data_IF_435294219525
#
_entry.id   IF_435294219525
#
_cell.length_a   1.000
_cell.length_b   1.000
_cell.length_c   1.000
_cell.angle_alpha   90.00
_cell.angle_beta   90.00
_cell.angle_gamma   90.00
#
_symmetry.space_group_name_H-M   'P 1'
#
loop_
_entity.id
_entity.type
_entity.pdbx_description
1 polymer ?
#
# COMPACT_ATOMS: atom_id res chain seq x y z
N UNK A 1 -6.18 1.80 24.15
CA UNK A 1 -6.68 1.71 23.05
C UNK A 1 -5.25 2.30 22.76
N UNK A 2 -5.04 3.62 22.70
CA UNK A 2 -3.61 4.70 22.07
C UNK A 2 -2.28 3.78 22.45
N UNK A 3 -2.16 3.98 23.42
CA UNK A 3 -1.06 3.16 23.78
C UNK A 3 -0.68 1.60 23.08
N UNK A 4 -1.71 0.67 23.39
CA UNK A 4 -1.28 -0.52 22.77
C UNK A 4 -1.56 -0.57 20.99
N UNK A 5 -2.18 0.40 20.34
CA UNK A 5 -1.96 0.76 19.42
C UNK A 5 -0.46 1.55 19.34
N UNK A 6 0.09 2.28 19.91
CA UNK A 6 1.68 2.49 20.02
C UNK A 6 2.69 1.17 19.72
N UNK A 7 2.42 0.59 21.05
CA UNK A 7 2.97 -0.76 20.76
C UNK A 7 2.94 -1.60 19.86
N UNK A 8 2.26 -1.93 18.95
CA UNK A 8 1.39 -2.60 18.07
C UNK A 8 2.59 -1.79 16.87
N UNK A 9 2.23 -0.89 16.48
CA UNK A 9 2.88 0.05 15.65
C UNK A 9 4.48 0.21 15.74
N UNK A 10 4.89 -0.20 16.86
CA UNK A 10 6.28 0.41 16.97
C UNK A 10 7.25 -1.71 17.09
N UNK A 11 6.35 -2.55 17.40
CA UNK A 11 6.33 -3.50 17.27
C UNK A 11 6.64 -4.47 15.25
N UNK A 12 5.45 -3.79 14.68
CA UNK A 12 5.69 -3.88 13.38
C UNK A 12 5.98 -3.19 12.58
N UNK A 13 6.44 -1.60 12.67
CA UNK A 13 7.05 -0.72 11.42
C UNK A 13 7.98 -1.08 10.79
N UNK A 14 8.90 -2.06 11.42
CA UNK A 14 10.19 -2.42 10.17
C UNK A 14 9.04 -3.41 9.39
N UNK A 15 8.85 -4.71 10.05
CA UNK A 15 8.33 -5.74 9.01
C UNK A 15 7.51 -5.59 7.75
N UNK A 16 6.49 -4.56 8.24
CA UNK A 16 5.65 -3.79 7.00
C UNK A 16 6.05 -3.40 6.14
N UNK A 17 5.16 -3.53 4.60
CA UNK A 17 5.51 -2.66 3.75
C UNK A 17 4.88 -1.14 4.00
N UNK A 18 5.54 0.10 2.91
CA UNK A 18 5.26 0.88 3.40
C UNK A 18 3.41 1.19 2.87
N UNK A 19 3.38 0.60 2.17
CA UNK A 19 2.02 0.43 1.51
C UNK A 19 0.60 -0.14 2.89
N UNK A 20 1.72 -0.84 3.05
CA UNK A 20 0.58 -1.90 4.24
C UNK A 20 0.83 -0.89 5.19
N UNK A 21 1.71 -0.17 5.77
CA UNK A 21 1.94 0.57 7.00
C UNK A 21 1.13 1.85 6.97
N UNK A 22 0.94 2.39 5.21
CA UNK A 22 -0.20 3.56 4.94
C UNK A 22 -1.86 3.22 4.75
N UNK A 23 -2.07 1.66 5.06
CA UNK A 23 -3.19 1.05 4.58
C UNK A 23 -3.32 0.65 6.40
N UNK A 24 -3.09 0.11 6.93
CA UNK A 24 -3.38 -0.52 8.10
C UNK A 24 -3.14 0.88 9.20
N UNK A 25 -2.64 2.43 8.67
CA UNK A 25 -2.76 3.40 9.70
C UNK A 25 -4.21 3.95 9.52
N UNK A 26 -5.01 4.02 8.66
CA UNK A 26 -6.31 4.12 8.16
C UNK A 26 -7.18 3.61 9.69
N UNK A 27 -6.76 2.29 9.81
CA UNK A 27 -7.37 1.25 10.67
C UNK A 27 -7.31 1.43 12.23
N UNK A 28 -6.17 1.57 12.28
CA UNK A 28 -5.33 2.32 13.93
C UNK A 28 -5.64 3.92 14.48
N UNK A 29 -6.17 4.34 13.61
CA UNK A 29 -7.20 5.90 13.83
C UNK A 29 -8.28 5.47 14.17
N UNK A 30 -9.00 4.91 13.53
CA UNK A 30 -10.23 4.50 13.77
C UNK A 30 -10.45 3.76 14.78
N UNK A 31 -9.34 3.10 14.95
CA UNK A 31 -9.03 2.10 16.20
C UNK A 31 -9.21 3.06 17.89
N UNK A 32 -8.32 4.08 17.25
CA UNK A 32 -7.62 5.35 18.30
C UNK A 32 -8.80 6.04 18.88
N UNK A 33 -10.21 6.14 17.91
CA UNK A 33 -10.98 7.12 18.03
C UNK A 33 -12.09 6.38 19.04
N UNK A 34 -12.06 5.00 19.81
CA UNK A 34 -12.27 4.44 20.51
C UNK A 34 -12.15 5.01 21.99
N UNK A 35 -13.19 5.80 22.74
CA UNK A 35 -12.72 6.53 23.98
C UNK A 35 -13.83 5.57 25.33
N UNK A 36 -13.38 6.50 25.88
CA UNK A 36 -14.13 6.05 27.70
C UNK A 36 -15.64 6.68 27.40
N UNK A 37 -16.92 6.27 27.96
CA UNK A 37 -17.86 6.65 28.10
C UNK A 37 -18.50 7.87 28.38
N UNK A 38 -17.49 8.67 29.45
CA UNK A 38 -17.30 10.22 29.31
C UNK A 38 -16.81 11.27 28.62
N UNK A 39 -15.96 11.10 27.74
CA UNK A 39 -15.49 11.59 26.79
C UNK A 39 -16.28 12.69 26.08
N UNK A 40 -15.58 13.63 26.26
CA UNK A 40 -16.32 14.74 25.68
C UNK A 40 -16.10 14.22 23.76
N UNK A 41 -17.00 15.48 23.08
CA UNK A 41 -17.11 15.31 21.69
C UNK A 41 -15.30 15.62 21.22
N UNK A 42 -14.70 14.86 20.12
CA UNK A 42 -13.40 14.83 19.91
C UNK A 42 -13.26 15.99 19.28
N UNK A 43 -11.64 16.77 19.63
CA UNK A 43 -11.60 18.07 19.22
C UNK A 43 -11.03 18.21 17.73
N UNK A 44 -11.23 19.40 16.97
CA UNK A 44 -10.55 19.30 15.54
C UNK A 44 -9.27 19.13 15.76
N UNK A 45 -8.87 19.33 16.60
CA UNK A 45 -6.81 18.89 16.59
C UNK A 45 -6.66 17.72 16.86
N UNK A 46 -7.39 17.17 17.78
CA UNK A 46 -7.19 15.82 18.22
C UNK A 46 -7.73 14.92 16.30
N UNK A 47 -8.42 15.05 15.68
CA UNK A 47 -8.76 14.41 14.55
C UNK A 47 -7.94 14.99 13.47
N UNK A 48 -7.03 16.06 13.51
CA UNK A 48 -6.65 16.51 12.78
C UNK A 48 -5.00 15.92 13.38
N UNK A 49 -4.45 15.52 14.62
CA UNK A 49 -3.47 14.82 14.90
C UNK A 49 -3.70 13.45 14.22
N UNK A 50 -4.65 12.72 14.78
CA UNK A 50 -4.62 11.28 14.17
C UNK A 50 -4.91 11.12 12.45
N UNK A 51 -5.05 12.14 12.00
CA UNK A 51 -5.17 12.55 10.22
C UNK A 51 -3.63 12.01 9.79
N UNK A 52 -3.31 13.30 10.41
CA UNK A 52 -2.02 13.84 9.77
C UNK A 52 -0.52 13.22 10.62
N UNK A 53 -0.60 13.29 12.02
CA UNK A 53 0.81 12.49 12.16
C UNK A 53 0.29 11.13 12.83
N UNK A 54 -0.29 10.85 14.01
CA UNK A 54 -0.51 9.64 14.69
C UNK A 54 -0.78 8.71 13.27
N UNK A 55 0.72 7.47 14.22
CA UNK A 55 0.70 6.02 13.22
C UNK A 55 1.94 6.29 11.93
N UNK A 56 2.48 7.44 11.53
CA UNK A 56 2.73 7.92 10.07
C UNK A 56 4.24 7.70 10.45
N UNK A 57 4.79 6.80 11.64
CA UNK A 57 6.28 6.81 12.14
C UNK A 57 6.46 5.92 13.13
N UNK A 58 7.98 5.05 13.01
CA UNK A 58 7.86 4.13 13.82
C UNK A 58 7.45 4.55 15.37
N UNK A 59 8.29 5.70 15.47
CA UNK A 59 7.74 6.50 16.81
C UNK A 59 6.93 8.02 16.49
N UNK A 60 6.01 8.67 17.24
CA UNK A 60 5.02 9.83 17.26
C UNK A 60 6.04 10.62 17.63
N UNK A 61 5.72 11.82 16.83
CA UNK A 61 7.03 13.17 17.34
C UNK A 61 6.98 13.36 19.00
N UNK A 62 8.12 13.91 19.37
CA UNK A 62 8.05 14.09 20.79
C UNK A 62 7.33 15.32 21.19
N UNK A 63 7.06 15.99 22.38
CA UNK A 63 6.21 16.69 22.30
C UNK A 63 6.91 18.05 21.96
N UNK A 64 8.40 18.13 22.35
CA UNK A 64 9.45 18.82 22.06
C UNK A 64 9.07 19.32 20.12
N UNK A 65 9.36 18.00 19.31
CA UNK A 65 9.39 18.08 18.24
C UNK A 65 7.90 19.30 17.78
N UNK A 66 6.39 18.67 18.46
CA UNK A 66 5.30 19.14 18.01
C UNK A 66 5.25 20.47 18.28
N UNK A 67 5.50 20.92 19.46
CA UNK A 67 5.85 22.77 19.86
C UNK A 67 6.54 23.23 18.97
N UNK A 68 7.50 22.81 18.29
CA UNK A 68 8.31 23.36 17.04
C UNK A 68 7.59 24.05 16.18
N UNK A 69 6.30 22.96 15.80
CA UNK A 69 6.07 23.16 14.37
C UNK A 69 5.06 24.54 14.65
N UNK A 70 5.21 25.86 13.54
CA UNK A 70 4.53 26.79 13.72
C UNK A 70 3.55 26.62 12.84
N UNK A 71 3.57 25.61 12.03
CA UNK A 71 2.01 25.79 11.32
C UNK A 71 2.11 24.29 10.27
N UNK A 72 1.38 23.34 10.80
CA UNK A 72 1.22 22.11 10.32
C UNK A 72 0.27 22.29 8.70
N UNK A 73 0.58 21.21 7.93
CA UNK A 73 -0.51 21.37 6.85
C UNK A 73 -2.00 21.30 7.10
N UNK A 74 -1.88 20.94 8.14
CA UNK A 74 -3.64 20.57 8.51
C UNK A 74 -4.22 21.92 9.01
N UNK A 75 -3.22 23.52 8.98
CA UNK A 75 -4.06 24.12 9.47
C UNK A 75 -3.42 24.69 11.18
N UNK A 76 -3.78 23.87 11.69
CA UNK A 76 -3.30 23.57 13.48
C UNK A 76 -1.36 23.77 13.03
N UNK A 77 -1.36 24.38 14.80
CA UNK A 77 -0.20 24.94 15.44
C UNK A 77 0.36 23.56 15.95
N UNK A 78 1.67 23.83 16.35
CA UNK A 78 2.55 22.18 17.05
C UNK A 78 1.89 22.30 18.48
N UNK A 79 1.13 23.49 19.27
CA UNK A 79 0.70 23.48 20.21
C UNK A 79 -0.43 22.84 20.75
N UNK A 80 -1.61 23.36 19.52
CA UNK A 80 -2.70 22.52 19.02
C UNK A 80 -3.17 21.14 18.95
N UNK A 81 -1.89 20.50 18.07
CA UNK A 81 -2.08 19.37 17.77
C UNK A 81 -1.26 18.37 19.20
N UNK A 82 -0.66 18.71 19.71
CA UNK A 82 0.01 18.73 21.11
C UNK A 82 -1.25 18.35 22.19
N UNK A 83 -2.04 19.56 21.97
CA UNK A 83 -3.36 19.29 22.93
C UNK A 83 -4.32 18.09 22.16
N UNK A 84 -4.57 17.78 21.22
CA UNK A 84 -5.12 16.86 20.27
C UNK A 84 -4.77 15.57 21.03
N UNK A 85 -3.21 15.42 20.76
CA UNK A 85 -2.91 14.47 21.19
C UNK A 85 -2.76 13.75 22.51
N UNK A 86 -2.82 15.07 23.85
CA UNK A 86 -3.20 14.65 25.48
C UNK A 86 -4.54 14.48 25.31
N UNK A 87 -5.62 15.24 24.61
CA UNK A 87 -7.04 14.93 24.52
C UNK A 87 -6.27 13.03 24.07
N UNK A 88 -6.45 12.77 23.12
CA UNK A 88 -6.55 11.50 22.83
C UNK A 88 -6.05 10.05 23.91
N UNK A 89 -4.95 10.80 24.51
CA UNK A 89 -3.86 9.90 25.63
C UNK A 89 -5.00 10.19 27.09
N UNK A 90 -5.94 11.13 27.31
CA UNK A 90 -6.79 11.14 28.75
C UNK A 90 -7.91 10.15 28.17
N UNK A 91 -8.56 10.37 27.08
CA UNK A 91 -9.50 9.75 26.76
C UNK A 91 -9.95 8.56 26.17
N UNK A 92 -8.47 7.69 25.13
CA UNK A 92 -8.65 6.62 24.38
C UNK A 92 -9.54 5.35 25.70
N UNK A 93 -9.99 4.77 25.29
CA UNK A 93 -10.67 3.45 25.83
C UNK A 93 -9.11 2.83 26.24
N UNK A 94 -9.11 2.36 27.64
CA UNK A 94 -7.81 1.47 27.97
C UNK A 94 -7.91 0.05 27.45
N UNK A 95 -6.70 -1.07 26.80
CA UNK A 95 -7.11 -1.96 25.89
C UNK A 95 -7.62 -2.95 26.96
N UNK A 96 -7.05 -3.29 28.25
CA UNK A 96 -8.03 -3.84 29.00
C UNK A 96 -9.34 -3.90 29.06
N UNK A 97 -10.06 -2.52 28.69
CA UNK A 97 -11.40 -2.66 29.11
C UNK A 97 -12.21 -2.58 27.22
N UNK A 98 -11.30 -3.28 26.46
CA UNK A 98 -12.48 -3.53 25.43
C UNK A 98 -13.00 -4.72 25.46
N UNK A 99 -14.39 -4.27 24.81
CA UNK A 99 -15.30 -5.54 24.72
C UNK A 99 -15.28 -5.90 23.60
N UNK A 100 -16.40 -6.82 23.29
CA UNK A 100 -16.73 -7.33 21.90
C UNK A 100 -17.55 -6.74 21.52
N UNK A 101 -18.37 -5.72 22.46
CA UNK A 101 -19.92 -4.98 21.81
C UNK A 101 -18.43 -3.33 21.07
N UNK A 102 -17.66 -2.64 21.78
CA UNK A 102 -16.73 -2.16 21.22
C UNK A 102 -16.14 -3.13 19.71
N UNK A 103 -15.76 -4.07 19.89
CA UNK A 103 -15.16 -4.62 18.74
C UNK A 103 -16.56 -4.50 17.26
N UNK A 104 -17.41 -4.50 17.84
CA UNK A 104 -18.78 -4.80 16.58
C UNK A 104 -18.75 -3.10 16.26
N UNK A 105 -18.93 -1.98 16.98
CA UNK A 105 -19.40 -0.95 16.93
C UNK A 105 -17.83 -0.22 15.71
N UNK A 106 -16.44 -0.75 15.89
CA UNK A 106 -15.14 -0.42 15.38
C UNK A 106 -15.60 -1.29 14.32
N UNK A 107 -16.15 -2.53 13.71
CA UNK A 107 -16.17 -3.41 12.53
C UNK A 107 -17.10 -2.21 11.02
N UNK A 108 -18.29 -1.61 12.48
CA UNK A 108 -19.43 -0.73 11.35
C UNK A 108 -18.97 0.09 11.15
N UNK A 109 -17.76 1.03 11.81
CA UNK A 109 -17.73 2.52 11.74
C UNK A 109 -16.36 1.99 10.49
N UNK A 110 -15.73 1.18 10.58
CA UNK A 110 -14.61 1.24 9.60
C UNK A 110 -15.20 0.50 8.32
N UNK A 111 -16.24 -0.34 8.34
CA UNK A 111 -17.31 -0.80 7.27
C UNK A 111 -17.74 0.60 6.19
N UNK A 112 -18.42 0.89 6.82
CA UNK A 112 -19.66 1.90 6.51
C UNK A 112 -19.36 2.18 5.18
N UNK A 113 -20.08 2.68 4.16
CA UNK A 113 -20.55 2.88 2.78
C UNK A 113 -19.19 2.18 2.03
N UNK A 114 -18.21 1.47 2.00
CA UNK A 114 -17.37 0.42 1.04
C UNK A 114 -17.83 -0.16 0.11
N UNK A 115 -16.87 -1.20 -0.85
CA UNK A 115 -17.01 -2.07 -1.06
C UNK A 115 -17.04 -3.15 -0.23
N UNK A 116 -17.50 -4.40 -0.38
CA UNK A 116 -17.40 -5.63 0.27
C UNK A 116 -15.99 -5.63 0.22
N UNK A 117 -15.12 -5.94 -0.53
CA UNK A 117 -14.17 -6.52 -0.29
C UNK A 117 -12.84 -5.24 0.11
N UNK A 118 -13.01 -4.08 0.18
CA UNK A 118 -12.70 -3.11 1.12
C UNK A 118 -13.24 -3.37 2.69
N UNK A 119 -14.41 -3.34 2.95
CA UNK A 119 -14.91 -3.57 4.51
C UNK A 119 -13.78 -5.06 4.78
N UNK A 120 -14.09 -6.18 4.07
CA UNK A 120 -13.70 -6.92 4.56
C UNK A 120 -11.53 -7.34 4.62
N UNK A 121 -10.60 -6.39 3.65
CA UNK A 121 -9.80 -6.18 4.20
C UNK A 121 -9.42 -5.21 5.41
N UNK A 122 -10.63 -4.06 5.68
CA UNK A 122 -10.58 -3.43 6.72
C UNK A 122 -10.41 -4.21 8.13
N UNK A 123 -11.45 -5.61 8.11
CA UNK A 123 -11.04 -6.31 9.41
C UNK A 123 -10.54 -7.37 9.22
N UNK A 124 -9.57 -7.33 8.23
CA UNK A 124 -8.15 -8.27 8.54
C UNK A 124 -7.35 -7.37 9.09
N UNK A 125 -7.15 -6.10 8.38
CA UNK A 125 -6.39 -4.97 9.37
C UNK A 125 -6.45 -5.22 10.55
N UNK A 126 -7.68 -4.75 11.10
CA UNK A 126 -8.00 -5.04 12.80
C UNK A 126 -7.67 -5.84 13.25
N UNK A 127 -8.24 -7.11 13.14
CA UNK A 127 -7.85 -8.27 13.21
C UNK A 127 -6.43 -8.71 13.35
N UNK A 128 -5.81 -8.60 12.81
CA UNK A 128 -4.02 -8.58 13.05
C UNK A 128 -3.88 -8.09 13.92
N UNK A 129 -4.42 -6.76 14.16
CA UNK A 129 -3.95 -5.59 15.54
C UNK A 129 -4.72 -6.59 16.96
N UNK A 130 -6.15 -6.48 17.14
CA UNK A 130 -6.38 -7.55 17.72
C UNK A 130 -6.06 -8.40 18.71
N UNK A 131 -5.72 -9.57 17.46
CA UNK A 131 -4.73 -11.02 17.59
C UNK A 131 -3.60 -10.30 18.47
N UNK A 132 -2.76 -9.87 17.98
CA UNK A 132 -1.37 -8.94 18.36
C UNK A 132 -1.65 -9.13 20.28
N UNK A 133 -3.11 -8.16 20.48
CA UNK A 133 -2.83 -7.58 21.81
C UNK A 133 -3.18 -8.69 22.80
N UNK A 134 -4.05 -10.30 22.03
CA UNK A 134 -4.23 -11.60 22.60
C UNK A 134 -3.35 -12.50 22.62
N UNK A 135 -2.21 -12.10 21.44
CA UNK A 135 -0.74 -12.98 22.05
C UNK A 135 0.08 -12.09 22.76
N UNK A 136 -0.21 -10.71 23.08
CA UNK A 136 0.45 -10.01 24.14
C UNK A 136 -0.04 -9.81 25.64
N UNK A 137 -1.05 -10.69 26.28
CA UNK A 137 -1.87 -10.96 27.03
C UNK A 137 -2.80 -9.20 27.36
N UNK A 138 -2.79 -8.42 26.42
CA UNK A 138 -3.32 -7.12 26.47
C UNK A 138 -5.30 -7.28 26.78
N UNK A 139 -5.61 -8.62 26.08
CA UNK A 139 -7.20 -8.60 25.51
C UNK A 139 -7.46 -10.34 26.09
N UNK A 140 -8.02 -10.76 26.12
CA UNK A 140 -8.63 -12.23 25.89
C UNK A 140 -8.91 -12.17 24.62
N UNK A 141 -9.19 -13.74 24.36
CA UNK A 141 -9.36 -13.98 22.76
C UNK A 141 -11.15 -14.02 22.99
N UNK A 142 -11.50 -13.86 24.04
CA UNK A 142 -13.06 -13.78 23.49
C UNK A 142 -13.91 -12.64 23.17
N UNK A 143 -12.70 -11.29 23.17
CA UNK A 143 -13.47 -9.98 22.74
C UNK A 143 -13.75 -10.36 21.42
N UNK A 144 -12.77 -11.14 20.68
CA UNK A 144 -12.70 -11.37 18.94
C UNK A 144 -13.38 -12.06 18.78
N UNK A 145 -13.78 -13.28 18.96
CA UNK A 145 -14.16 -14.55 18.57
C UNK A 145 -15.83 -14.36 18.73
N UNK A 146 -16.70 -13.47 19.11
CA UNK A 146 -18.18 -13.85 19.01
C UNK A 146 -18.47 -12.21 18.18
N UNK A 147 -17.84 -11.49 16.90
CA UNK A 147 -18.26 -10.68 16.21
C UNK A 147 -18.89 -10.94 15.41
N UNK A 148 -19.63 -12.06 15.03
CA UNK A 148 -20.47 -12.43 14.30
C UNK A 148 -19.86 -12.31 12.77
N UNK A 149 -20.79 -12.22 11.61
CA UNK A 149 -20.07 -12.65 10.20
C UNK A 149 -19.92 -10.77 9.86
N UNK A 150 -18.82 -10.78 9.41
CA UNK A 150 -18.01 -9.74 8.67
C UNK A 150 -17.99 -10.14 7.19
N UNK A 151 -18.61 -8.62 6.55
CA UNK A 151 -19.00 -8.83 5.10
C UNK A 151 -17.08 -8.21 4.29
N UNK A 152 -17.24 -9.59 3.60
CA UNK A 152 -16.44 -9.37 2.29
C UNK A 152 -15.44 -10.58 2.99
N UNK A 153 -15.38 -10.87 4.24
CA UNK A 153 -14.68 -11.85 4.69
C UNK A 153 -14.56 -13.00 4.28
N UNK A 154 -15.76 -13.54 3.39
CA UNK A 154 -15.64 -14.13 2.73
C UNK A 154 -15.19 -14.73 0.97
N UNK A 155 -14.24 -15.02 0.76
CA UNK A 155 -13.48 -15.17 -0.24
C UNK A 155 -14.42 -15.66 -1.20
N UNK A 156 -15.30 -15.18 -1.93
CA UNK A 156 -15.95 -15.84 -3.28
C UNK A 156 -15.48 -16.06 -3.90
N UNK A 157 -15.09 -18.07 -4.18
CA UNK A 157 -14.44 -18.01 -5.73
C UNK A 157 -14.22 -16.72 -6.62
N UNK A 158 -13.29 -16.71 -7.64
CA UNK A 158 -13.20 -15.66 -8.32
C UNK A 158 -14.25 -16.12 -9.31
N UNK A 159 -15.64 -14.91 -9.35
CA UNK A 159 -16.12 -14.79 -10.48
C UNK A 159 -16.12 -15.28 -11.79
N UNK A 160 -16.52 -16.11 -12.48
CA UNK A 160 -15.93 -16.19 -13.87
C UNK A 160 -15.88 -15.47 -14.88
N UNK A 161 -16.72 -13.93 -14.30
CA UNK A 161 -16.81 -13.49 -15.19
C UNK A 161 -15.61 -11.72 -14.86
N UNK A 162 -14.78 -12.03 -14.41
CA UNK A 162 -13.45 -10.91 -14.23
C UNK A 162 -13.18 -10.92 -15.45
N UNK A 163 -13.14 -9.71 -16.73
CA UNK A 163 -13.21 -9.45 -17.98
C UNK A 163 -11.28 -9.95 -18.21
N UNK A 164 -10.93 -10.77 -18.63
CA UNK A 164 -9.52 -11.12 -18.63
C UNK A 164 -9.32 -10.43 -20.12
N UNK A 165 -8.39 -9.64 -20.79
CA UNK A 165 -8.48 -8.97 -21.51
C UNK A 165 -7.59 -9.90 -22.66
N UNK A 166 -8.54 -9.97 -24.40
CA UNK A 166 -7.97 -10.76 -25.16
C UNK A 166 -7.27 -10.08 -26.07
N UNK A 167 -6.21 -11.05 -26.75
CA UNK A 167 -5.07 -10.33 -27.42
C UNK A 167 -5.16 -8.99 -28.12
N UNK A 168 -6.28 -9.29 -28.81
CA UNK A 168 -7.27 -8.09 -29.93
C UNK A 168 -7.28 -7.05 -28.80
N UNK A 169 -7.64 -7.05 -27.52
CA UNK A 169 -7.93 -5.61 -26.41
C UNK A 169 -6.36 -5.20 -25.98
N UNK A 170 -5.44 -6.39 -26.11
CA UNK A 170 -4.34 -6.42 -25.87
C UNK A 170 -3.50 -5.20 -26.46
N UNK A 171 -4.03 -5.52 -28.06
CA UNK A 171 -3.28 -4.59 -28.96
C UNK A 171 -4.01 -3.14 -28.79
N UNK A 172 -5.30 -3.14 -29.01
CA UNK A 172 -6.33 -2.23 -29.11
C UNK A 172 -5.14 -1.18 -27.59
N UNK A 173 -5.34 -1.65 -26.94
CA UNK A 173 -4.46 -0.58 -26.30
C UNK A 173 -3.45 -0.37 -25.80
N UNK A 174 -2.23 -1.46 -26.62
CA UNK A 174 -1.28 -0.84 -27.20
C UNK A 174 -0.97 0.57 -28.06
N UNK A 175 -2.30 0.23 -28.99
CA UNK A 175 -2.26 1.31 -30.26
C UNK A 175 -2.35 2.45 -29.73
N UNK A 176 -3.83 2.63 -28.74
CA UNK A 176 -4.60 3.60 -28.01
C UNK A 176 -3.46 4.45 -27.24
N UNK A 177 -2.14 3.44 -26.44
CA UNK A 177 -1.45 4.18 -25.67
C UNK A 177 -0.04 5.14 -26.74
N UNK A 178 -0.31 4.39 -28.18
CA UNK A 178 0.80 4.94 -28.90
C UNK A 178 0.09 6.38 -29.47
N UNK A 179 -1.54 6.43 -29.76
CA UNK A 179 -1.97 7.78 -29.95
C UNK A 179 -2.51 8.71 -28.97
N UNK A 180 -2.66 8.26 -27.66
CA UNK A 180 -3.23 9.26 -26.61
C UNK A 180 -3.04 9.18 -25.71
N UNK A 181 -2.38 8.14 -25.20
CA UNK A 181 -1.58 8.08 -23.93
C UNK A 181 -0.29 8.29 -23.87
N UNK A 182 0.81 7.34 -24.15
CA UNK A 182 2.41 7.32 -24.22
C UNK A 182 2.73 6.27 -25.14
N UNK A 183 3.43 6.81 -26.33
CA UNK A 183 4.04 5.58 -27.07
C UNK A 183 5.08 4.52 -26.37
N UNK A 184 5.95 5.49 -24.93
CA UNK A 184 6.34 4.31 -24.28
C UNK A 184 6.14 3.35 -23.02
N UNK A 185 4.67 3.49 -23.24
CA UNK A 185 3.68 2.64 -22.30
C UNK A 185 3.22 1.31 -23.01
N UNK A 186 3.56 2.02 -24.78
CA UNK A 186 2.64 0.90 -25.28
C UNK A 186 3.13 -0.40 -25.38
N UNK A 187 4.04 -0.98 -24.97
CA UNK A 187 5.07 -2.21 -24.82
C UNK A 187 4.00 -2.92 -23.04
N UNK A 188 3.53 -2.48 -22.57
CA UNK A 188 3.00 -2.58 -21.16
C UNK A 188 2.17 -3.44 -21.43
N UNK A 189 0.91 -3.39 -22.08
CA UNK A 189 0.18 -4.50 -22.06
C UNK A 189 0.56 -6.34 -22.64
N UNK A 190 1.46 -6.17 -23.20
CA UNK A 190 1.97 -7.45 -23.47
C UNK A 190 3.24 -7.80 -23.02
N UNK A 191 3.48 -6.84 -21.71
CA UNK A 191 5.02 -7.63 -20.93
C UNK A 191 4.15 -7.48 -19.68
N UNK A 192 2.98 -6.90 -19.12
CA UNK A 192 2.45 -7.37 -17.71
C UNK A 192 1.67 -8.52 -17.92
N UNK A 193 0.41 -8.41 -19.05
CA UNK A 193 -0.15 -9.93 -19.82
C UNK A 193 0.91 -11.07 -19.91
N UNK A 194 1.38 -10.98 -21.05
CA UNK A 194 2.11 -12.52 -21.16
C UNK A 194 2.74 -12.76 -20.20
N UNK A 195 3.77 -12.00 -19.56
CA UNK A 195 4.97 -12.26 -18.45
C UNK A 195 4.03 -12.73 -17.35
N UNK A 196 3.11 -11.99 -17.16
CA UNK A 196 2.45 -12.35 -15.66
C UNK A 196 2.70 -11.34 -14.62
N UNK A 197 3.27 -10.15 -14.94
CA UNK A 197 4.11 -9.50 -14.07
C UNK A 197 2.81 -8.06 -13.64
N UNK A 198 2.80 -7.75 -11.87
CA UNK A 198 2.12 -6.98 -11.86
C UNK A 198 2.74 -5.40 -12.11
N UNK A 199 2.45 -4.25 -12.07
CA UNK A 199 3.01 -3.24 -12.52
C UNK A 199 3.93 -2.38 -11.23
N UNK A 200 4.04 -2.75 -10.70
CA UNK A 200 5.22 -2.69 -9.69
C UNK A 200 6.41 -3.43 -10.20
N UNK A 201 6.37 -4.44 -10.58
CA UNK A 201 7.32 -5.80 -10.62
C UNK A 201 7.56 -4.75 -12.78
N UNK A 202 6.84 -5.01 -13.09
CA UNK A 202 6.95 -4.75 -14.51
C UNK A 202 8.29 -2.78 -14.32
N UNK A 203 7.43 -2.61 -13.30
CA UNK A 203 8.06 -0.53 -13.34
C UNK A 203 9.50 -0.57 -12.61
N UNK A 204 9.95 -1.99 -12.16
CA UNK A 204 11.10 -2.11 -11.49
C UNK A 204 12.11 -2.88 -12.32
N UNK A 205 11.62 -3.83 -13.31
CA UNK A 205 12.60 -4.23 -13.86
C UNK A 205 13.16 -3.67 -15.04
N UNK A 206 14.54 -3.95 -15.03
CA UNK A 206 15.35 -3.43 -15.75
C UNK A 206 16.35 -3.87 -16.61
N UNK A 207 17.68 -3.55 -17.54
CA UNK A 207 17.73 -4.16 -18.55
C UNK A 207 18.23 -5.15 -18.54
N UNK A 208 18.67 -5.54 -17.36
CA UNK A 208 19.99 -6.89 -17.26
C UNK A 208 18.82 -7.93 -16.49
N UNK A 209 17.82 -7.77 -16.87
CA UNK A 209 16.74 -8.53 -16.35
C UNK A 209 16.59 -9.42 -17.40
N UNK A 210 16.41 -8.61 -18.65
CA UNK A 210 15.80 -9.21 -19.57
C UNK A 210 16.91 -9.69 -20.46
N UNK A 211 16.61 -11.37 -20.77
CA UNK A 211 17.68 -11.93 -21.38
C UNK A 211 16.96 -12.62 -22.43
N UNK A 212 17.77 -12.42 -23.70
CA UNK A 212 16.99 -12.95 -25.20
C UNK A 212 17.42 -14.79 -24.80
N UNK A 213 16.25 -15.35 -25.77
CA UNK A 213 16.77 -17.01 -26.10
C UNK A 213 16.99 -17.32 -27.38
N UNK A 214 17.82 -18.36 -28.35
CA UNK A 214 17.44 -18.50 -28.68
C UNK A 214 16.63 -18.75 -29.95
N UNK A 215 15.65 -18.68 -29.13
CA UNK A 215 13.91 -19.29 -29.79
C UNK A 215 13.45 -18.31 -30.30
N UNK A 216 13.88 -16.82 -29.97
CA UNK A 216 13.03 -15.65 -30.11
C UNK A 216 12.15 -15.00 -29.00
N UNK A 217 11.72 -15.92 -27.94
CA UNK A 217 11.57 -15.58 -26.56
C UNK A 217 12.07 -14.93 -25.60
N UNK A 218 12.17 -14.39 -24.72
CA UNK A 218 12.91 -13.63 -23.80
C UNK A 218 12.20 -13.91 -21.86
N UNK A 219 13.30 -14.27 -21.53
CA UNK A 219 13.51 -14.54 -20.13
C UNK A 219 13.31 -13.47 -19.26
N UNK A 220 12.39 -12.93 -18.13
CA UNK A 220 12.07 -11.41 -17.52
C UNK A 220 12.41 -12.54 -15.72
N UNK A 221 13.67 -11.61 -15.52
CA UNK A 221 14.06 -11.63 -14.16
C UNK A 221 13.43 -10.75 -12.52
N UNK A 222 12.40 -11.41 -12.22
CA UNK A 222 11.74 -10.26 -11.37
C UNK A 222 12.13 -10.24 -10.37
N UNK A 223 13.30 -9.42 -9.83
CA UNK A 223 13.68 -9.12 -8.68
C UNK A 223 13.19 -8.31 -7.46
N UNK A 224 12.64 -7.18 -7.86
CA UNK A 224 11.62 -6.19 -7.54
C UNK A 224 10.63 -5.67 -7.77
N UNK A 225 9.75 -5.13 -6.50
CA UNK A 225 8.47 -4.55 -6.81
C UNK A 225 8.61 -2.82 -6.51
N UNK A 226 8.54 -1.83 -7.27
CA UNK A 226 8.41 -0.78 -7.00
C UNK A 226 7.10 -0.41 -6.65
N UNK A 227 6.86 0.90 -5.74
CA UNK A 227 5.94 1.66 -5.12
C UNK A 227 6.47 2.76 -4.59
N UNK A 228 5.29 3.75 -4.52
CA UNK A 228 5.47 5.23 -4.42
C UNK A 228 4.07 5.74 -3.38
N UNK A 229 4.51 5.25 -2.09
CA UNK A 229 3.88 5.32 -1.28
C UNK A 229 3.84 6.60 -0.01
N UNK A 230 4.54 7.62 -0.45
CA UNK A 230 5.38 8.85 0.06
C UNK A 230 6.29 8.62 1.00
N UNK A 231 6.97 9.73 1.68
CA UNK A 231 7.82 10.07 2.18
C UNK A 231 7.58 9.62 3.86
N UNK A 232 6.46 9.82 4.01
CA UNK A 232 5.47 9.83 5.28
C UNK A 232 5.71 8.09 5.77
N UNK A 233 5.81 7.14 4.57
CA UNK A 233 5.53 5.96 5.21
C UNK A 233 6.78 4.91 4.28
N UNK A 234 8.37 5.76 4.48
CA UNK A 234 9.02 4.67 3.93
C UNK A 234 9.89 5.48 5.27
N UNK A 235 10.75 3.88 5.41
CA UNK A 235 12.13 3.60 6.71
C UNK A 235 13.23 4.87 6.57
N UNK A 236 13.49 4.91 5.22
CA UNK A 236 14.53 5.86 4.53
C UNK A 236 14.31 7.12 4.14
N UNK A 237 12.66 7.69 4.62
CA UNK A 237 12.32 9.28 4.16
C UNK A 237 12.49 9.20 2.61
N UNK A 238 12.71 8.15 1.40
CA UNK A 238 12.45 8.29 0.54
C UNK A 238 11.10 8.21 0.05
N UNK A 239 10.52 8.79 -1.50
CA UNK A 239 9.23 8.67 -2.08
C UNK A 239 8.72 7.36 -2.18
N UNK A 240 9.84 6.38 -2.44
CA UNK A 240 9.66 5.75 -3.21
C UNK A 240 10.32 4.03 -1.97
N UNK A 241 9.45 2.87 -2.49
CA UNK A 241 10.58 1.15 -2.08
C UNK A 241 10.62 0.91 -2.98
N UNK A 242 11.70 0.29 -2.43
CA UNK A 242 12.23 -0.89 -3.36
C UNK A 242 11.83 -2.31 -2.54
N UNK A 243 10.88 -2.81 -2.75
CA UNK A 243 11.04 -4.24 -1.99
C UNK A 243 11.16 -5.71 -3.16
N UNK A 244 11.98 -6.62 -2.66
CA UNK A 244 11.68 -7.68 -3.08
C UNK A 244 10.03 -8.01 -3.76
N UNK A 245 10.04 -9.05 -4.67
CA UNK A 245 8.72 -9.69 -4.88
C UNK A 245 8.15 -9.88 -3.72
N UNK A 246 6.72 -9.79 -3.54
CA UNK A 246 5.47 -10.26 -2.91
C UNK A 246 6.07 -11.93 -2.13
N UNK A 247 5.87 -11.43 -0.64
CA UNK A 247 6.42 -12.94 0.05
C UNK A 247 7.56 -12.67 0.90
N UNK A 248 9.04 -11.75 0.64
CA UNK A 248 9.76 -12.07 0.88
C UNK A 248 10.15 -10.56 1.85
N UNK A 249 9.65 -9.74 2.10
CA UNK A 249 9.99 -8.45 2.58
C UNK A 249 11.25 -7.81 1.76
N UNK A 250 11.37 -6.63 3.05
CA UNK A 250 12.77 -5.69 2.48
C UNK A 250 14.09 -6.52 2.17
N UNK A 251 14.26 -7.68 3.44
CA UNK A 251 15.53 -8.45 3.46
C UNK A 251 15.35 -9.69 2.60
N UNK A 252 14.37 -10.16 1.72
CA UNK A 252 14.50 -10.78 0.97
C UNK A 252 15.07 -11.72 -0.21
N UNK A 253 14.84 -12.82 -0.56
CA UNK A 253 15.49 -13.06 -1.14
C UNK A 253 15.65 -12.70 -2.61
N UNK A 254 16.67 -12.09 -2.92
CA UNK A 254 16.72 -11.17 -4.31
C UNK A 254 17.23 -11.87 -5.69
N UNK A 255 16.98 -13.56 -5.67
CA UNK A 255 17.23 -14.07 -6.69
C UNK A 255 15.88 -13.59 -7.85
N UNK A 256 14.73 -13.69 -6.86
CA UNK A 256 13.80 -12.88 -7.61
C UNK A 256 12.93 -14.52 -8.58
N UNK A 257 12.02 -14.41 -8.90
CA UNK A 257 11.21 -14.68 -10.04
C UNK A 257 11.04 -14.52 -11.25
N UNK A 258 11.56 -15.96 -11.93
CA UNK A 258 11.89 -15.71 -13.54
C UNK A 258 10.26 -16.30 -14.06
N UNK A 259 9.84 -15.30 -15.11
CA UNK A 259 8.71 -15.50 -16.01
C UNK A 259 8.93 -15.49 -17.61
N UNK A 260 8.95 -16.57 -18.62
CA UNK A 260 8.70 -16.46 -20.25
C UNK A 260 8.23 -15.59 -20.64
N UNK A 261 8.69 -14.54 -21.53
CA UNK A 261 7.94 -13.78 -22.27
C UNK A 261 7.71 -14.78 -23.77
N UNK A 262 7.08 -15.22 -24.30
CA UNK A 262 7.02 -15.62 -25.88
C UNK A 262 7.31 -15.00 -26.92
N UNK A 263 7.75 -15.51 -28.13
CA UNK A 263 8.63 -14.77 -28.88
C UNK A 263 7.75 -13.23 -29.67
N UNK A 264 6.65 -13.11 -29.82
CA UNK A 264 5.66 -12.62 -29.92
C UNK A 264 5.90 -10.95 -28.99
N UNK A 265 5.50 -11.15 -27.89
CA UNK A 265 5.53 -9.89 -26.75
C UNK A 265 7.06 -9.60 -26.61
N UNK A 266 8.04 -11.01 -27.06
CA UNK A 266 9.47 -10.55 -26.77
C UNK A 266 10.00 -9.78 -27.68
N UNK A 267 9.53 -9.65 -29.47
CA UNK A 267 9.78 -8.57 -30.15
C UNK A 267 9.54 -7.49 -29.93
N UNK A 268 8.37 -7.36 -29.18
CA UNK A 268 7.60 -5.82 -28.75
C UNK A 268 8.72 -5.11 -27.49
N UNK A 269 9.40 -5.85 -26.92
CA UNK A 269 9.55 -5.60 -25.60
C UNK A 269 11.23 -5.51 -26.22
N UNK A 270 11.97 -6.02 -27.37
CA UNK A 270 12.91 -5.81 -27.36
C UNK A 270 13.17 -4.06 -28.24
N UNK A 271 12.04 -3.97 -29.32
CA UNK A 271 11.87 -2.56 -29.73
C UNK A 271 11.55 -1.63 -28.89
N UNK A 272 10.82 -1.57 -27.70
CA UNK A 272 10.85 -0.98 -26.33
C UNK A 272 12.00 -0.87 -25.87
N UNK A 273 13.05 -1.55 -25.60
CA UNK A 273 14.14 -1.49 -25.21
C UNK A 273 15.13 -0.70 -25.76
N UNK A 274 15.36 -1.73 -27.26
CA UNK A 274 16.15 -0.42 -28.25
C UNK A 274 15.81 1.34 -27.94
N UNK A 275 14.30 1.45 -27.90
CA UNK A 275 13.78 2.96 -28.22
C UNK A 275 13.79 3.99 -26.88
N UNK A 276 13.34 3.10 -25.63
CA UNK A 276 13.47 3.73 -24.93
C UNK A 276 14.39 3.83 -23.57
N UNK A 277 14.97 2.86 -23.36
CA UNK A 277 15.70 2.23 -22.23
C UNK A 277 17.24 2.45 -22.84
N UNK A 278 17.92 3.25 -21.77
CA UNK A 278 19.22 3.77 -21.48
C UNK A 278 20.08 2.41 -21.78
N UNK A 279 20.77 2.81 -22.36
CA UNK A 279 22.47 1.22 -22.51
C UNK A 279 22.70 0.71 -21.38
N UNK A 280 23.02 1.38 -20.15
CA UNK A 280 23.19 0.88 -18.88
C UNK A 280 22.27 -0.21 -18.51
N UNK A 281 22.63 -1.49 -18.08
CA UNK A 281 22.54 -2.58 -17.24
C UNK A 281 21.21 -2.34 -16.53
N UNK A 282 21.27 -1.63 -15.57
CA UNK A 282 20.87 -1.17 -14.63
C UNK A 282 19.52 0.26 -14.72
N UNK A 283 19.37 0.32 -15.92
CA UNK A 283 18.25 1.31 -16.61
C UNK A 283 16.94 0.71 -16.51
N UNK A 284 16.28 1.13 -15.80
CA UNK A 284 14.65 0.74 -15.97
C UNK A 284 14.36 0.69 -17.17
N UNK A 285 13.33 -0.65 -17.65
CA UNK A 285 12.95 -0.50 -19.07
C UNK A 285 12.04 0.14 -18.72
N UNK A 286 10.85 0.66 -18.16
CA UNK A 286 10.26 1.16 -18.38
C UNK A 286 10.20 2.50 -17.04
N UNK A 287 10.01 3.69 -17.99
CA UNK A 287 10.37 4.74 -16.90
C UNK A 287 9.80 6.27 -17.76
N UNK A 288 9.58 6.82 -17.13
CA UNK A 288 8.97 8.60 -17.35
C UNK A 288 9.89 9.09 -18.48
N UNK A 289 9.42 10.59 -19.26
CA UNK A 289 10.23 10.84 -20.01
C UNK A 289 11.54 11.56 -19.88
N UNK A 290 11.89 11.33 -18.49
CA UNK A 290 12.92 12.03 -17.98
C UNK A 290 13.54 10.59 -16.94
N UNK A 291 13.49 9.67 -17.43
CA UNK A 291 14.07 8.57 -16.95
C UNK A 291 13.96 7.92 -15.61
N UNK A 292 12.72 8.58 -14.71
CA UNK A 292 12.33 8.29 -13.34
C UNK A 292 11.71 7.22 -13.59
N UNK A 293 11.78 6.49 -12.71
CA UNK A 293 10.30 5.30 -12.16
C UNK A 293 8.93 5.75 -12.38
N UNK A 294 8.73 5.10 -13.06
CA UNK A 294 6.75 4.63 -13.45
C UNK A 294 6.00 4.90 -11.90
N UNK A 295 5.54 6.26 -11.66
CA UNK A 295 4.36 6.38 -10.90
C UNK A 295 3.01 5.83 -11.02
N UNK A 296 2.72 4.64 -10.38
CA UNK A 296 1.40 3.64 -10.81
C UNK A 296 0.01 4.77 -11.36
N UNK A 297 0.15 5.95 -10.39
CA UNK A 297 -1.39 6.99 -9.85
C UNK A 297 -1.23 7.74 -11.22
N UNK A 298 -0.15 8.66 -11.71
CA UNK A 298 0.05 9.09 -12.48
C UNK A 298 -0.22 8.52 -14.23
N UNK A 299 0.43 6.88 -14.35
CA UNK A 299 0.13 6.57 -15.65
C UNK A 299 -1.26 6.26 -15.52
N UNK A 300 -1.61 5.32 -14.64
CA UNK A 300 -3.29 5.74 -14.78
C UNK A 300 -4.08 6.87 -15.45
N UNK A 301 -3.85 7.78 -14.77
CA UNK A 301 -4.58 8.90 -15.24
C UNK A 301 -4.03 9.59 -16.07
N UNK A 302 -2.62 9.30 -16.60
CA UNK A 302 -2.38 10.58 -17.93
C UNK A 302 -2.05 9.67 -19.11
N UNK A 303 -1.96 8.26 -18.87
CA UNK A 303 -1.92 7.49 -20.06
C UNK A 303 -3.11 6.23 -20.38
N UNK A 304 -3.19 5.45 -19.18
CA UNK A 304 -4.01 4.21 -19.32
C UNK A 304 -5.08 4.86 -19.31
N UNK A 305 -6.20 5.34 -18.96
CA UNK A 305 -7.21 6.12 -18.64
C UNK A 305 -7.33 6.66 -19.74
N UNK A 306 -6.52 7.27 -20.50
CA UNK A 306 -7.10 8.53 -21.68
C UNK A 306 -6.95 7.35 -23.19
N UNK A 307 -6.02 6.29 -23.07
CA UNK A 307 -6.04 5.10 -24.07
C UNK A 307 -7.49 4.41 -23.76
#
# INVERSE_FOLDING_TARGET
MRDGLQQYRSATWRTASANGRKTHAYVLRAMARVTTDRTPAIPPAAEAYLVTIAFRAEHEPTDRALTRIKRHRSGFTGAELLAGRQFLEKWSLPVSDLTTAHVRRLIAEVGTGRASSTEGRRWGDMRTVLRWWVNEDLIEERVITRVGRVRGTVIEPPGEDDPIPTEAEMWAMAWALCLVGQPRYAALPFVMGGGGLRAGECFALRRRDCVDEPGGGMWLTVRRSYSKPGKDWTTDGAADEHRGTKAKGPDGDRRGRRTYLPPVEASILRTHIERYTARDAEALVFTTSRGKPVDVAHLQERAWQRA
#
